data_IF_735339969648
#
_entry.id   IF_735339969648
#
_cell.length_a   1.000
_cell.length_b   1.000
_cell.length_c   1.000
_cell.angle_alpha   90.00
_cell.angle_beta   90.00
_cell.angle_gamma   90.00
#
_symmetry.space_group_name_H-M   'P 1'
#
loop_
_entity.id
_entity.type
_entity.pdbx_description
1 polymer ?
#
# COMPACT_ATOMS: atom_id res chain seq x y z
N UNK A 1 4.39 37.97 8.69
CA UNK A 1 3.96 37.35 7.83
C UNK A 1 3.20 36.11 7.68
N UNK A 2 2.17 36.15 7.13
CA UNK A 2 1.16 35.72 7.65
C UNK A 2 1.22 34.57 6.64
N UNK A 3 1.97 33.34 6.96
CA UNK A 3 2.19 31.82 5.73
C UNK A 3 0.64 31.71 5.84
N UNK A 4 0.03 31.42 4.75
CA UNK A 4 -1.14 30.88 4.73
C UNK A 4 -0.93 29.81 4.39
N UNK A 5 -1.00 28.43 5.26
CA UNK A 5 -0.37 27.21 4.83
C UNK A 5 -1.65 26.46 4.68
N UNK A 6 -1.56 25.53 3.86
CA UNK A 6 -2.74 24.97 3.33
C UNK A 6 -3.99 24.59 4.23
N UNK A 7 -5.08 24.54 3.74
CA UNK A 7 -6.41 24.65 4.63
C UNK A 7 -6.15 22.49 4.77
N UNK A 8 -7.01 21.83 5.99
CA UNK A 8 -7.28 20.58 6.24
C UNK A 8 -8.17 20.15 4.94
N UNK A 9 -8.64 20.55 4.55
CA UNK A 9 -9.21 20.26 2.94
C UNK A 9 -8.58 20.27 1.71
N UNK A 10 -7.49 21.42 1.50
CA UNK A 10 -6.71 20.75 0.47
C UNK A 10 -5.89 20.37 0.92
N UNK A 11 -5.16 19.78 1.73
CA UNK A 11 -4.60 18.63 1.82
C UNK A 11 -4.89 17.76 1.85
N UNK A 12 -5.94 16.95 2.06
CA UNK A 12 -6.64 16.11 1.81
C UNK A 12 -6.94 15.67 0.23
N UNK A 13 -7.50 16.96 -0.23
CA UNK A 13 -7.65 17.07 -1.78
C UNK A 13 -6.21 16.59 -2.44
N UNK A 14 -5.34 17.29 -2.16
CA UNK A 14 -3.81 17.09 -2.70
C UNK A 14 -3.46 15.20 -2.56
N UNK A 15 -3.68 14.67 -1.16
CA UNK A 15 -3.46 13.48 -0.55
C UNK A 15 -4.53 12.73 -1.61
N UNK A 16 -5.57 13.11 -2.08
CA UNK A 16 -5.82 11.92 -2.91
C UNK A 16 -5.68 12.15 -4.39
N UNK A 17 -5.26 12.76 -5.08
CA UNK A 17 -4.24 13.41 -5.92
C UNK A 17 -3.28 12.88 -6.26
N UNK A 18 -2.27 12.92 -5.40
CA UNK A 18 -1.33 12.08 -4.72
C UNK A 18 -1.28 10.77 -5.02
N UNK A 19 -2.47 9.76 -4.07
CA UNK A 19 -3.10 8.69 -4.58
C UNK A 19 -2.95 8.65 -5.92
N UNK A 20 -3.90 8.71 -6.54
CA UNK A 20 -4.23 8.67 -7.57
C UNK A 20 -3.60 8.60 -8.66
N UNK A 21 -2.45 9.40 -8.87
CA UNK A 21 -1.69 9.78 -9.61
C UNK A 21 -0.48 9.12 -9.40
N UNK A 22 0.03 8.47 -7.93
CA UNK A 22 0.96 7.32 -7.90
C UNK A 22 0.18 6.10 -8.54
N UNK A 23 -0.82 5.57 -8.63
CA UNK A 23 -1.97 4.27 -8.41
C UNK A 23 -1.93 4.26 -10.12
N UNK A 24 -1.87 5.45 -10.50
CA UNK A 24 -2.17 5.58 -12.01
C UNK A 24 -0.78 5.26 -12.53
N UNK A 25 0.03 5.86 -12.63
CA UNK A 25 1.65 5.82 -13.07
C UNK A 25 2.41 4.63 -12.70
N UNK A 26 2.46 4.24 -11.62
CA UNK A 26 2.96 3.12 -11.06
C UNK A 26 2.22 1.65 -11.59
N UNK A 27 0.88 1.87 -12.03
CA UNK A 27 0.08 0.55 -12.92
C UNK A 27 0.42 1.07 -13.93
N UNK A 28 0.23 1.81 -14.84
CA UNK A 28 0.46 2.23 -16.42
C UNK A 28 2.04 1.74 -16.95
N UNK A 29 3.04 2.15 -16.39
CA UNK A 29 4.45 2.22 -16.28
C UNK A 29 5.07 1.19 -16.26
N UNK A 30 4.53 -0.13 -15.52
CA UNK A 30 4.85 -1.57 -15.54
C UNK A 30 3.89 -2.32 -16.74
N UNK A 31 2.35 -1.97 -16.56
CA UNK A 31 1.78 -2.54 -17.05
C UNK A 31 1.63 -2.41 -18.73
N UNK A 32 2.64 -1.40 -19.10
CA UNK A 32 2.61 -1.31 -20.91
C UNK A 32 4.63 -1.64 -21.12
N UNK A 33 5.51 -1.66 -20.17
CA UNK A 33 6.99 -2.02 -20.35
C UNK A 33 6.98 -3.67 -19.77
N UNK A 34 6.21 -4.34 -19.53
CA UNK A 34 6.53 -5.98 -18.72
C UNK A 34 5.04 -6.65 -19.41
N UNK A 35 4.92 -7.47 -20.17
CA UNK A 35 4.46 -8.51 -20.97
C UNK A 35 4.31 -9.66 -19.94
N UNK A 36 5.31 -10.32 -19.01
CA UNK A 36 5.26 -11.22 -18.15
C UNK A 36 5.35 -11.12 -16.35
N UNK A 37 4.31 -11.88 -15.59
CA UNK A 37 4.95 -11.90 -14.13
C UNK A 37 5.80 -12.45 -14.20
N UNK A 38 6.39 -11.92 -13.02
CA UNK A 38 7.68 -12.12 -12.53
C UNK A 38 7.44 -13.56 -11.43
N UNK A 39 8.80 -14.37 -11.65
CA UNK A 39 8.17 -15.61 -11.02
C UNK A 39 7.68 -15.95 -9.72
N UNK A 40 7.91 -14.99 -8.13
CA UNK A 40 7.69 -14.71 -7.24
C UNK A 40 5.76 -14.82 -7.33
N UNK A 41 5.20 -13.76 -7.92
CA UNK A 41 4.33 -13.53 -8.87
C UNK A 41 2.95 -14.47 -9.08
N UNK A 42 3.44 -15.64 -10.39
CA UNK A 42 3.27 -16.77 -10.74
C UNK A 42 3.02 -17.59 -9.22
N UNK A 43 4.04 -17.88 -8.45
CA UNK A 43 4.14 -18.68 -7.30
C UNK A 43 3.21 -18.27 -5.96
N UNK A 44 3.45 -17.26 -6.27
CA UNK A 44 2.08 -16.82 -4.99
C UNK A 44 0.41 -17.19 -5.50
N UNK A 45 0.65 -16.90 -6.64
CA UNK A 45 -1.19 -17.06 -7.40
C UNK A 45 -1.30 -18.82 -7.40
N UNK A 46 -0.46 -19.27 -7.59
CA UNK A 46 -0.36 -21.40 -7.47
C UNK A 46 -0.69 -21.42 -6.24
N UNK A 47 0.21 -21.50 -5.49
CA UNK A 47 -0.26 -21.56 -3.89
C UNK A 47 -1.83 -20.90 -3.68
N UNK A 48 -1.77 -20.23 -3.71
CA UNK A 48 -3.43 -19.58 -3.22
C UNK A 48 -4.56 -19.95 -3.87
N UNK A 49 -4.02 -20.90 -5.05
CA UNK A 49 -5.88 -21.74 -5.35
C UNK A 49 -5.84 -22.90 -4.72
N UNK A 50 -4.84 -23.28 -3.46
CA UNK A 50 -4.89 -24.43 -2.93
C UNK A 50 -5.78 -24.05 -1.59
N UNK A 51 -5.29 -22.97 -1.11
CA UNK A 51 -6.02 -22.05 0.13
C UNK A 51 -5.14 -22.93 1.70
N UNK A 52 -4.37 -23.15 1.56
CA UNK A 52 -3.68 -23.47 2.74
C UNK A 52 -3.10 -22.44 3.61
N UNK A 53 -3.58 -23.46 4.82
CA UNK A 53 -2.75 -22.30 6.20
C UNK A 53 -1.25 -22.38 5.94
N UNK A 54 -0.84 -22.41 5.44
CA UNK A 54 0.93 -22.50 5.09
C UNK A 54 1.72 -22.88 3.97
N UNK A 55 2.60 -21.99 3.41
CA UNK A 55 2.99 -23.08 2.25
C UNK A 55 4.51 -22.57 2.76
N UNK A 56 5.35 -23.78 2.40
CA UNK A 56 6.51 -24.21 2.23
C UNK A 56 7.31 -23.27 3.64
N UNK A 57 7.65 -21.79 2.46
CA UNK A 57 8.32 -21.05 3.41
C UNK A 57 8.12 -19.81 4.08
N UNK A 58 6.36 -19.37 3.61
CA UNK A 58 6.01 -18.28 3.76
C UNK A 58 4.24 -18.40 4.31
N UNK A 59 4.12 -17.31 4.76
CA UNK A 59 2.65 -17.34 5.65
C UNK A 59 1.93 -17.25 3.90
N UNK A 60 0.55 -17.27 4.46
CA UNK A 60 -0.41 -17.95 3.76
C UNK A 60 -1.27 -16.45 2.78
N UNK A 61 -1.04 -15.44 3.99
CA UNK A 61 -1.94 -14.10 3.53
C UNK A 61 -1.66 -13.75 2.63
N UNK A 62 -0.33 -13.44 1.88
CA UNK A 62 -0.13 -12.71 0.40
C UNK A 62 -0.68 -14.26 -0.63
N UNK A 63 -0.73 -14.94 -0.48
CA UNK A 63 -1.08 -16.29 -1.63
C UNK A 63 -2.38 -15.98 -1.58
N UNK A 64 -3.34 -15.69 -0.60
CA UNK A 64 -4.89 -15.84 -0.41
C UNK A 64 -5.31 -14.29 -1.24
N UNK A 65 -4.40 -13.04 -0.95
CA UNK A 65 -4.59 -11.94 -1.48
C UNK A 65 -4.69 -11.91 -2.87
N UNK A 66 -3.73 -12.46 -3.31
CA UNK A 66 -3.19 -12.69 -4.67
C UNK A 66 -4.27 -13.43 -5.22
N UNK A 67 -4.80 -14.95 -5.31
CA UNK A 67 -5.18 -15.53 -5.42
C UNK A 67 -6.93 -14.84 -5.36
N UNK A 68 -7.29 -14.77 -4.45
CA UNK A 68 -8.72 -13.77 -4.39
C UNK A 68 -8.94 -12.72 -5.35
N UNK A 69 -7.73 -11.76 -4.88
CA UNK A 69 -7.96 -10.45 -6.21
C UNK A 69 -7.87 -10.99 -7.63
N UNK A 70 -6.95 -11.71 -8.10
CA UNK A 70 -7.03 -12.26 -9.27
C UNK A 70 -8.21 -13.45 -9.86
N UNK A 71 -8.72 -13.80 -9.17
CA UNK A 71 -9.84 -15.07 -9.52
C UNK A 71 -10.79 -13.98 -9.84
N UNK A 72 -10.92 -12.50 -8.91
CA UNK A 72 -12.43 -11.73 -9.07
C UNK A 72 -12.29 -10.77 -10.42
N UNK A 73 -10.98 -10.49 -10.43
CA UNK A 73 -10.38 -9.30 -11.52
C UNK A 73 -10.24 -9.92 -12.71
N UNK A 74 -9.70 -11.36 -12.75
CA UNK A 74 -8.83 -11.78 -13.96
C UNK A 74 -7.35 -11.95 -13.94
N UNK A 75 -6.45 -13.12 -14.54
CA UNK A 75 -4.98 -13.67 -14.42
C UNK A 75 -4.50 -12.37 -15.20
N UNK A 76 -4.06 -11.35 -15.14
CA UNK A 76 -2.72 -10.66 -16.06
C UNK A 76 -2.10 -10.06 -15.20
N UNK A 77 -1.31 -9.59 -16.28
CA UNK A 77 -0.33 -8.90 -15.10
C UNK A 77 -0.44 -7.30 -14.71
N UNK A 78 -1.63 -6.81 -15.24
CA UNK A 78 -2.17 -5.71 -15.12
C UNK A 78 -2.85 -5.28 -13.69
N UNK A 79 -3.50 -6.31 -13.57
CA UNK A 79 -4.13 -6.63 -11.97
C UNK A 79 -3.38 -7.04 -11.29
N UNK A 80 -2.20 -7.65 -11.48
CA UNK A 80 -1.23 -8.10 -10.15
C UNK A 80 -0.73 -6.67 -9.97
N UNK A 81 0.03 -5.86 -10.82
CA UNK A 81 0.74 -4.86 -10.60
C UNK A 81 -0.50 -3.66 -9.72
N UNK A 82 -1.61 -3.25 -10.22
CA UNK A 82 -2.54 -3.08 -9.67
C UNK A 82 -2.53 -3.18 -8.17
N UNK A 83 -2.90 -4.39 -7.78
CA UNK A 83 -2.87 -5.18 -6.25
C UNK A 83 -1.75 -4.32 -5.64
N UNK A 84 -0.80 -4.73 -6.13
CA UNK A 84 0.75 -3.87 -5.97
C UNK A 84 0.43 -2.51 -5.29
N UNK A 85 -0.04 -1.64 -6.24
CA UNK A 85 0.11 -0.33 -5.90
C UNK A 85 -1.14 -0.31 -5.19
N UNK A 86 -2.17 -0.79 -5.07
CA UNK A 86 -3.46 -0.72 -3.91
C UNK A 86 -2.81 -1.04 -2.55
N UNK A 87 -1.70 -2.09 -2.52
CA UNK A 87 -1.31 -2.09 -1.25
C UNK A 87 -0.21 -1.06 -0.86
N UNK A 88 1.06 -0.28 -1.63
CA UNK A 88 1.36 1.04 -0.95
C UNK A 88 0.60 2.19 -1.47
N UNK A 89 -0.55 1.85 -1.87
CA UNK A 89 -1.46 3.27 -1.50
C UNK A 89 -2.01 2.88 0.15
N UNK A 90 -2.16 1.48 0.56
CA UNK A 90 -2.71 1.52 1.89
C UNK A 90 -1.61 2.12 2.98
N UNK A 91 -0.65 1.55 2.64
CA UNK A 91 0.55 2.05 3.28
C UNK A 91 0.47 3.76 3.61
N UNK A 92 0.52 4.08 2.69
CA UNK A 92 0.29 6.01 2.17
C UNK A 92 -0.57 6.27 3.32
N UNK A 93 -1.79 5.69 3.05
CA UNK A 93 -3.23 6.19 3.58
C UNK A 93 -2.55 6.27 5.15
N UNK A 94 -1.92 4.56 5.80
CA UNK A 94 -1.71 4.58 7.10
C UNK A 94 -0.74 5.60 7.78
N UNK A 95 0.12 6.15 6.74
CA UNK A 95 1.40 6.61 7.38
C UNK A 95 1.00 8.31 7.41
N UNK A 96 0.08 8.57 6.53
CA UNK A 96 -0.86 10.13 6.48
C UNK A 96 -1.60 10.35 7.64
N UNK A 97 -2.60 9.51 7.79
CA UNK A 97 -3.49 9.14 8.91
C UNK A 97 -2.43 9.35 10.36
N UNK A 98 -1.59 8.82 10.38
CA UNK A 98 -0.57 8.50 11.18
C UNK A 98 0.10 10.05 11.24
N UNK A 99 1.02 10.41 10.40
CA UNK A 99 1.21 12.02 10.65
C UNK A 99 0.35 12.74 11.19
N UNK A 100 -0.82 12.73 10.28
CA UNK A 100 -1.09 13.70 11.28
C UNK A 100 -2.14 14.24 12.52
N UNK A 101 -1.53 13.20 13.12
CA UNK A 101 -1.62 13.06 14.68
C UNK A 101 -0.40 14.26 15.29
N UNK A 102 0.68 14.26 14.59
CA UNK A 102 1.81 14.97 14.84
C UNK A 102 2.20 16.36 14.22
N UNK A 103 1.60 16.37 12.67
CA UNK A 103 1.56 17.58 11.76
C UNK A 103 0.96 18.48 11.40
N UNK A 104 1.33 19.30 11.15
CA UNK A 104 0.54 20.05 10.31
C UNK A 104 -0.07 19.49 9.05
N UNK A 105 -1.22 19.98 8.17
CA UNK A 105 -1.50 19.46 7.20
C UNK A 105 -0.55 19.55 5.67
N UNK A 106 0.40 20.38 5.72
CA UNK A 106 1.42 20.58 4.60
C UNK A 106 2.84 19.68 4.95
N UNK A 107 2.92 19.72 6.33
CA UNK A 107 4.51 18.56 6.85
C UNK A 107 3.68 17.29 7.09
N UNK A 108 2.25 17.07 6.52
CA UNK A 108 2.27 15.38 6.64
C UNK A 108 1.99 15.08 5.26
N UNK A 109 1.35 16.11 4.20
CA UNK A 109 1.29 15.29 3.11
C UNK A 109 2.82 16.06 2.48
N UNK A 110 3.83 16.69 2.87
CA UNK A 110 5.43 16.40 2.68
C UNK A 110 5.88 15.13 2.79
N UNK A 111 5.96 14.97 4.04
CA UNK A 111 6.47 13.48 4.34
C UNK A 111 6.00 12.03 4.12
N UNK A 112 4.71 12.37 3.41
CA UNK A 112 4.24 11.04 2.55
C UNK A 112 4.42 11.46 1.34
N UNK A 113 4.24 12.79 0.92
CA UNK A 113 5.53 12.95 -0.61
C UNK A 113 6.93 12.59 -0.52
N UNK A 114 7.96 12.50 0.17
CA UNK A 114 8.73 11.81 -0.05
C UNK A 114 9.10 10.75 0.05
N UNK A 115 8.25 9.81 0.43
CA UNK A 115 8.30 8.20 0.36
C UNK A 115 8.49 8.09 -1.12
N UNK A 116 7.65 8.52 -1.51
CA UNK A 116 8.07 8.42 -3.30
C UNK A 116 9.21 7.94 -3.84
N UNK A 117 9.84 8.91 -3.01
CA UNK A 117 11.98 8.91 -3.27
C UNK A 117 11.85 7.60 -2.88
N UNK A 118 11.47 7.11 -1.98
CA UNK A 118 12.11 5.64 -1.18
C UNK A 118 12.00 4.48 -2.53
N UNK A 119 13.10 3.79 -3.08
CA UNK A 119 12.49 2.39 -3.85
C UNK A 119 11.24 1.54 -3.41
N UNK A 120 11.67 1.48 -2.57
CA UNK A 120 10.01 0.53 -2.01
C UNK A 120 8.87 1.02 -2.20
N UNK A 121 8.50 2.07 -2.03
CA UNK A 121 7.05 2.89 -2.08
C UNK A 121 6.59 3.16 -3.75
N UNK A 122 8.44 3.42 -4.48
CA UNK A 122 7.87 3.31 -6.23
C UNK A 122 7.90 2.21 -6.75
N UNK A 123 9.47 2.31 -7.83
CA UNK A 123 9.89 1.64 -8.35
C UNK A 123 9.86 -0.31 -8.10
N UNK A 124 10.11 -0.40 -6.43
CA UNK A 124 10.59 -1.45 -6.08
C UNK A 124 8.98 -1.79 -5.93
N UNK A 125 8.06 -1.24 -5.22
CA UNK A 125 6.73 -1.46 -4.77
C UNK A 125 5.77 -1.89 -6.09
N UNK A 126 6.36 -2.40 -7.68
CA UNK A 126 5.94 -2.85 -8.33
C UNK A 126 5.55 -4.56 -8.39
N UNK A 127 6.65 -5.28 -7.42
CA UNK A 127 6.49 -6.42 -7.43
C UNK A 127 5.80 -6.50 -5.98
N UNK A 128 4.64 -7.48 -6.16
CA UNK A 128 3.99 -7.63 -4.52
C UNK A 128 4.51 -8.69 -4.06
N UNK A 129 5.18 -9.09 -2.92
CA UNK A 129 6.10 -10.05 -2.29
C UNK A 129 5.86 -9.88 -1.05
N UNK A 130 6.44 -10.77 -0.23
CA UNK A 130 5.71 -10.30 1.25
C UNK A 130 6.65 -9.14 1.93
N UNK A 131 7.61 -9.28 1.57
CA UNK A 131 8.26 -7.53 2.00
C UNK A 131 7.73 -6.79 1.30
N UNK A 132 6.52 -6.30 0.06
CA UNK A 132 6.35 -5.35 0.13
C UNK A 132 4.72 -4.92 1.10
N UNK A 133 4.32 -6.18 0.83
CA UNK A 133 3.07 -6.65 1.77
C UNK A 133 3.37 -6.20 3.55
N UNK A 134 4.31 -6.52 3.48
CA UNK A 134 4.53 -6.23 5.24
C UNK A 134 5.25 -4.29 5.24
N UNK A 135 5.00 -3.86 4.08
CA UNK A 135 5.05 -2.48 4.20
C UNK A 135 3.73 -1.74 4.80
N UNK A 136 2.50 -2.32 4.25
CA UNK A 136 1.12 -1.55 4.44
C UNK A 136 0.86 -2.32 5.93
N UNK A 137 1.09 -3.23 6.07
CA UNK A 137 0.58 -3.84 7.54
C UNK A 137 1.85 -3.43 8.84
N UNK A 138 3.11 -2.85 8.60
CA UNK A 138 3.59 -2.77 9.53
C UNK A 138 2.87 -1.03 9.59
N UNK A 139 2.48 -0.14 8.32
CA UNK A 139 2.23 1.17 8.32
C UNK A 139 0.75 1.15 9.05
N UNK A 140 -0.03 0.10 8.83
CA UNK A 140 -1.49 -0.09 9.05
C UNK A 140 -0.88 -0.34 10.59
N UNK A 141 -0.74 -1.39 11.39
CA UNK A 141 -0.33 -1.94 12.37
C UNK A 141 -0.03 -0.56 13.74
N UNK A 142 1.26 0.16 13.03
CA UNK A 142 1.70 1.54 14.00
C UNK A 142 0.52 2.21 13.89
N UNK A 143 -0.32 2.58 12.90
CA UNK A 143 -0.93 3.36 13.50
C UNK A 143 -2.33 2.52 13.89
N UNK A 144 -2.93 1.51 13.94
CA UNK A 144 -3.80 1.10 14.63
C UNK A 144 -2.86 0.85 16.14
N UNK A 145 -1.79 0.20 16.72
CA UNK A 145 -0.96 0.50 17.63
C UNK A 145 -1.32 2.47 18.49
N UNK A 146 -0.91 3.03 17.29
CA UNK A 146 -1.12 4.17 18.28
C UNK A 146 -2.46 4.74 19.24
N UNK A 147 -3.38 4.09 17.99
CA UNK A 147 -4.82 4.92 18.05
C UNK A 147 -5.13 3.81 19.46
N UNK A 148 -4.62 2.46 19.45
CA UNK A 148 -5.20 1.93 20.47
C UNK A 148 -4.84 2.62 22.05
N UNK A 149 -3.64 2.58 22.52
CA UNK A 149 -2.87 3.63 23.17
C UNK A 149 -3.66 5.15 23.05
N UNK A 150 -3.85 5.81 22.32
CA UNK A 150 -4.34 7.06 22.25
C UNK A 150 -5.66 7.28 22.89
N UNK A 151 -6.53 6.32 22.11
CA UNK A 151 -8.27 6.38 22.09
C UNK A 151 -8.89 4.99 23.45
N UNK A 152 -7.38 4.38 23.85
CA UNK A 152 -7.85 3.39 25.32
C UNK A 152 -9.00 2.43 24.70
N UNK A 153 -9.28 2.48 23.29
CA UNK A 153 -10.73 1.41 22.75
C UNK A 153 -9.71 -0.05 22.33
N UNK A 154 -10.64 -1.55 22.92
CA UNK A 154 -10.29 -2.32 22.16
C UNK A 154 -10.49 -2.88 20.91
N UNK A 155 -10.98 -2.25 20.23
CA UNK A 155 -11.12 -2.34 18.43
C UNK A 155 -9.99 -1.93 17.62
N UNK A 156 -9.18 -1.45 18.72
CA UNK A 156 -7.57 -1.03 17.49
C UNK A 156 -6.89 -1.73 18.40
N UNK A 157 -7.14 -3.21 19.19
CA UNK A 157 -5.96 -4.10 19.10
C UNK A 157 -6.52 -5.77 18.67
N UNK A 158 -7.55 -5.33 18.10
CA UNK A 158 -8.12 -6.23 17.12
C UNK A 158 -7.75 -6.01 15.60
#
# INVERSE_FOLDING_TARGET
MLTHGITDRQARGLFGLFLAVHLVMWTLLPGLTRHELDSDSMMHFAWGQEWMGSYNLHPPLLPWIVAGFLQTFGVNNWNYVLLSQINICVAFTAIWVLARQFFRPAQALAAVCLLEFVPYYSFLGIRLNHTSLLISLWAVGTLFAYLAVQRRRLIYWL
#
